data_IF_317266810796
#
_entry.id   IF_317266810796
#
_cell.length_a   1.000
_cell.length_b   1.000
_cell.length_c   1.000
_cell.angle_alpha   90.00
_cell.angle_beta   90.00
_cell.angle_gamma   90.00
#
_symmetry.space_group_name_H-M   'P 1'
#
loop_
_entity.id
_entity.type
_entity.pdbx_description
1 polymer ?
#
# COMPACT_ATOMS: atom_id res chain seq x y z
N UNK A 1 -28.16 -12.50 10.11
CA UNK A 1 -27.12 -12.26 10.32
C UNK A 1 -26.48 -11.86 9.17
N UNK A 2 -25.43 -10.55 9.76
CA UNK A 2 -24.71 -9.99 8.94
C UNK A 2 -24.03 -10.61 7.94
N UNK A 3 -24.17 -10.36 6.45
CA UNK A 3 -23.50 -10.82 5.43
C UNK A 3 -22.34 -9.85 4.84
N UNK A 4 -21.43 -9.06 5.74
CA UNK A 4 -20.83 -8.04 5.43
C UNK A 4 -19.26 -8.47 5.71
N UNK A 5 -18.71 -9.63 6.17
CA UNK A 5 -17.63 -9.96 6.74
C UNK A 5 -16.16 -10.33 5.90
N UNK A 6 -16.26 -10.15 4.68
CA UNK A 6 -15.17 -10.94 3.29
C UNK A 6 -14.77 -9.70 2.75
N UNK A 7 -15.26 -8.65 2.54
CA UNK A 7 -14.53 -7.35 2.25
C UNK A 7 -13.18 -6.94 2.89
N UNK A 8 -13.53 -7.13 4.31
CA UNK A 8 -12.58 -6.20 5.42
C UNK A 8 -11.14 -6.96 5.52
N UNK A 9 -10.93 -8.67 4.59
CA UNK A 9 -9.81 -9.32 5.13
C UNK A 9 -8.97 -8.92 3.78
N UNK A 10 -9.22 -7.94 2.44
CA UNK A 10 -8.51 -8.09 1.36
C UNK A 10 -7.92 -6.34 1.78
N UNK A 11 -9.18 -5.49 1.83
CA UNK A 11 -8.81 -3.90 2.42
C UNK A 11 -7.88 -4.19 3.33
N UNK A 12 -7.76 -4.86 5.08
CA UNK A 12 -6.77 -4.82 5.56
C UNK A 12 -5.44 -5.65 5.18
N UNK A 13 -5.13 -6.73 4.40
CA UNK A 13 -4.28 -7.04 4.25
C UNK A 13 -3.54 -6.02 3.09
N UNK A 14 -4.44 -5.23 2.04
CA UNK A 14 -3.40 -4.34 1.32
C UNK A 14 -3.79 -3.04 2.60
N UNK A 15 -4.17 -2.57 3.34
CA UNK A 15 -3.97 -1.51 4.13
C UNK A 15 -2.67 -2.09 5.03
N UNK A 16 -2.63 -3.28 5.29
CA UNK A 16 -0.96 -3.91 6.21
C UNK A 16 0.41 -3.80 4.83
N UNK A 17 -0.10 -4.09 3.99
CA UNK A 17 1.10 -3.92 2.93
C UNK A 17 1.26 -2.43 2.47
N UNK A 18 0.16 -1.60 2.85
CA UNK A 18 0.29 0.04 2.28
C UNK A 18 1.00 0.71 3.44
N UNK A 19 0.90 0.22 4.74
CA UNK A 19 1.80 0.65 5.66
C UNK A 19 2.93 0.63 5.60
N UNK A 20 3.42 -0.90 5.72
CA UNK A 20 4.98 -1.55 5.24
C UNK A 20 5.70 -0.54 4.41
N UNK A 21 5.15 -0.78 3.35
CA UNK A 21 5.43 0.21 2.34
C UNK A 21 5.82 1.56 2.50
N UNK A 22 4.63 2.77 3.66
CA UNK A 22 4.70 3.68 3.74
C UNK A 22 6.07 3.92 5.18
N UNK A 23 6.20 2.97 5.59
CA UNK A 23 7.51 2.91 7.13
C UNK A 23 8.69 2.41 5.79
N UNK A 24 8.86 1.67 5.13
CA UNK A 24 9.83 1.89 4.18
C UNK A 24 10.20 3.42 3.79
N UNK A 25 8.79 3.99 3.00
CA UNK A 25 9.03 5.29 2.14
C UNK A 25 9.44 6.16 2.97
N UNK A 26 9.32 6.28 4.55
CA UNK A 26 9.73 7.18 5.42
C UNK A 26 10.64 6.78 5.68
N UNK A 27 11.41 5.65 6.08
CA UNK A 27 12.69 5.63 6.16
C UNK A 27 13.78 5.93 5.10
N UNK A 28 13.67 5.35 3.74
CA UNK A 28 14.23 6.21 2.96
C UNK A 28 14.08 7.80 2.59
N UNK A 29 13.17 8.28 3.12
CA UNK A 29 13.57 9.98 3.20
C UNK A 29 14.11 10.09 4.11
N UNK A 30 14.18 9.53 5.67
CA UNK A 30 15.20 10.16 6.12
C UNK A 30 16.58 9.39 6.20
N UNK A 31 16.88 8.60 5.59
CA UNK A 31 18.14 7.94 5.04
C UNK A 31 18.60 8.55 3.70
N UNK A 32 17.87 8.26 3.00
CA UNK A 32 18.20 9.18 1.60
C UNK A 32 17.98 10.26 1.18
N UNK A 33 18.84 11.24 0.24
CA UNK A 33 18.41 12.01 -0.34
C UNK A 33 17.39 12.05 -1.90
N UNK A 34 16.36 13.24 -1.92
CA UNK A 34 15.56 13.48 -2.61
C UNK A 34 15.63 12.77 -3.86
N UNK A 35 16.74 12.67 -4.23
CA UNK A 35 17.46 12.35 -5.80
C UNK A 35 17.71 10.55 -5.68
N UNK A 36 17.57 10.31 -4.76
CA UNK A 36 16.97 8.55 -4.41
C UNK A 36 16.19 8.13 -4.09
N UNK A 37 15.18 9.00 -3.80
CA UNK A 37 14.01 8.36 -3.34
C UNK A 37 13.03 7.71 -4.33
N UNK A 38 13.34 8.36 -5.41
CA UNK A 38 12.25 8.04 -6.57
C UNK A 38 12.52 6.34 -6.97
N UNK A 39 14.01 5.92 -6.83
CA UNK A 39 14.68 4.56 -6.76
C UNK A 39 13.64 3.30 -6.14
N UNK A 40 14.38 4.11 -4.97
CA UNK A 40 13.81 2.85 -3.43
C UNK A 40 12.07 3.13 -3.66
N UNK A 41 11.79 4.20 -3.97
CA UNK A 41 10.02 4.38 -3.86
C UNK A 41 9.37 2.91 -4.53
N UNK A 42 9.65 3.27 -5.76
CA UNK A 42 9.85 2.75 -7.00
C UNK A 42 10.04 1.12 -6.57
N UNK A 43 11.25 0.82 -5.90
CA UNK A 43 11.19 -0.33 -6.42
C UNK A 43 10.65 -0.91 -4.44
N UNK A 44 10.21 -0.18 -3.44
CA UNK A 44 9.36 -0.62 -2.66
C UNK A 44 8.00 -0.54 -3.44
N UNK A 45 7.24 0.21 -3.69
CA UNK A 45 6.31 -0.23 -4.51
C UNK A 45 5.55 -1.63 -5.35
N UNK A 46 7.30 -1.53 -5.89
CA UNK A 46 6.58 -2.83 -6.75
C UNK A 46 7.33 -4.09 -6.22
N UNK A 47 7.90 -4.09 -5.14
CA UNK A 47 7.97 -5.21 -4.32
C UNK A 47 7.01 -5.74 -3.30
N UNK A 48 5.84 -5.20 -2.79
CA UNK A 48 4.82 -4.63 -2.48
C UNK A 48 3.50 -4.95 -3.31
N UNK A 49 3.41 -4.48 -4.16
CA UNK A 49 2.61 -4.42 -5.39
C UNK A 49 2.52 -6.01 -5.93
N UNK A 50 3.84 -6.75 -6.28
CA UNK A 50 4.26 -7.98 -6.32
C UNK A 50 3.29 -8.99 -5.49
N UNK A 51 3.90 -8.87 -4.05
CA UNK A 51 2.91 -9.02 -2.72
C UNK A 51 1.57 -9.16 -3.25
N UNK A 52 0.96 -8.05 -3.24
CA UNK A 52 -0.69 -8.07 -3.81
C UNK A 52 -0.77 -8.92 -5.00
N UNK A 53 -0.02 -9.19 -6.01
CA UNK A 53 -0.49 -9.53 -7.38
C UNK A 53 -0.08 -11.22 -7.02
N UNK A 54 0.33 -11.69 -6.36
CA UNK A 54 0.65 -13.14 -5.95
C UNK A 54 -0.78 -13.62 -5.24
N UNK A 55 -1.69 -12.64 -4.87
CA UNK A 55 -3.14 -13.25 -4.29
C UNK A 55 -3.79 -14.02 -5.52
N UNK A 56 -4.76 -15.00 -5.17
CA UNK A 56 -5.45 -15.70 -6.02
C UNK A 56 -6.21 -14.83 -7.44
N UNK A 57 -5.95 -14.88 -8.28
CA UNK A 57 -6.74 -13.98 -9.01
C UNK A 57 -8.56 -13.27 -8.96
N UNK A 58 -9.27 -14.60 -7.99
CA UNK A 58 -10.24 -14.67 -7.65
C UNK A 58 -10.87 -13.43 -7.14
N UNK A 59 -9.27 -12.96 -6.25
CA UNK A 59 -9.22 -12.26 -5.08
C UNK A 59 -8.48 -10.82 -5.37
N UNK A 60 -7.95 -10.68 -6.59
CA UNK A 60 -7.75 -9.45 -7.39
C UNK A 60 -9.03 -8.59 -8.03
N UNK A 61 -8.77 -7.48 -7.62
CA UNK A 61 -9.87 -6.59 -8.29
C UNK A 61 -9.53 -6.33 -9.90
N UNK A 62 -10.44 -7.31 -10.55
CA UNK A 62 -10.41 -7.37 -11.91
C UNK A 62 -10.41 -6.11 -12.59
N UNK A 63 -10.85 -5.14 -11.96
CA UNK A 63 -10.95 -3.76 -12.86
C UNK A 63 -9.65 -2.53 -12.53
N UNK A 64 -8.42 -2.69 -11.12
CA UNK A 64 -7.49 -1.86 -11.55
C UNK A 64 -6.18 -2.82 -11.07
N UNK A 65 -4.85 -2.25 -11.58
CA UNK A 65 -3.67 -2.61 -11.57
C UNK A 65 -3.43 -2.78 -9.98
N UNK A 66 -2.27 -3.57 -9.49
CA UNK A 66 -2.46 -3.11 -8.11
C UNK A 66 -1.11 -2.84 -7.81
N UNK A 67 -0.72 -1.90 -8.84
CA UNK A 67 -0.04 -0.68 -8.56
C UNK A 67 -0.71 0.82 -7.94
N UNK A 68 -2.11 0.87 -8.70
CA UNK A 68 -3.21 1.85 -8.44
C UNK A 68 -3.28 1.62 -7.22
N UNK A 69 -4.00 0.41 -6.59
CA UNK A 69 -4.40 0.37 -5.33
C UNK A 69 -3.45 0.59 -4.53
N UNK A 70 -2.61 0.35 -4.36
CA UNK A 70 -0.87 0.61 -3.41
C UNK A 70 -0.70 1.99 -3.47
N UNK A 71 -0.56 2.80 -4.24
CA UNK A 71 -0.78 4.43 -4.75
C UNK A 71 -2.13 5.11 -3.67
N UNK A 72 -3.01 4.82 -4.37
CA UNK A 72 -4.55 4.61 -3.30
C UNK A 72 -4.41 4.51 -1.72
N UNK A 73 -4.13 3.11 -1.47
CA UNK A 73 -4.24 2.96 0.07
C UNK A 73 -2.66 3.74 0.98
N UNK A 74 -1.60 4.03 0.05
CA UNK A 74 -0.41 4.67 0.02
C UNK A 74 -1.10 6.24 1.03
N UNK A 75 -1.85 6.84 -0.33
CA UNK A 75 -1.85 8.22 -0.21
C UNK A 75 -3.31 8.41 1.21
N UNK A 76 -3.89 7.44 1.07
CA UNK A 76 -5.50 7.49 2.24
C UNK A 76 -4.71 7.06 3.62
N UNK A 77 -3.94 6.19 3.86
CA UNK A 77 -2.99 5.89 4.89
C UNK A 77 -2.14 7.27 5.39
N UNK A 78 -1.28 7.29 4.48
CA UNK A 78 -0.62 9.03 4.84
C UNK A 78 -1.42 9.97 5.42
N UNK A 79 -2.50 10.10 4.55
CA UNK A 79 -3.93 11.26 4.91
C UNK A 79 -4.49 10.83 6.70
N UNK A 80 -4.39 9.82 6.61
CA UNK A 80 -4.71 9.22 8.02
C UNK A 80 -4.18 9.06 9.15
N UNK A 81 -2.40 8.63 8.70
CA UNK A 81 -1.79 8.93 9.67
C UNK A 81 -1.28 10.40 10.53
N UNK A 82 -1.46 11.61 8.81
CA UNK A 82 -1.01 13.07 9.28
C UNK A 82 -2.04 13.66 9.85
N UNK A 83 -3.30 13.32 9.27
CA UNK A 83 -4.70 13.58 9.79
C UNK A 83 -5.15 13.28 11.30
N UNK A 84 -4.58 12.26 11.94
CA UNK A 84 -4.92 11.90 13.21
C UNK A 84 -3.69 13.08 14.30
N UNK A 85 -2.92 13.59 13.61
CA UNK A 85 -1.87 14.39 14.48
C UNK A 85 -2.36 15.93 14.21
N UNK A 86 -3.32 16.26 14.28
CA UNK A 86 -3.82 17.65 13.87
C UNK A 86 -5.23 17.62 15.14
#
# INVERSE_FOLDING_TARGET
>A
MRGERMESSIENAIRSVAKDALAEIIEVKEKYPIQEHDKHFTEILNRHAKKITALPIEMQPKTFPAKRWLSYYVRKIDKEIRGQHG
#
